data_IF_398890915336
#
_entry.id   IF_398890915336
#
_cell.length_a   1.000
_cell.length_b   1.000
_cell.length_c   1.000
_cell.angle_alpha   90.00
_cell.angle_beta   90.00
_cell.angle_gamma   90.00
#
_symmetry.space_group_name_H-M   'P 1'
#
loop_
_entity.id
_entity.type
_entity.pdbx_description
1 polymer ?
#
# COMPACT_ATOMS: atom_id res chain seq x y z
N UNK A 1 15.07 -6.62 6.48
CA UNK A 1 15.67 -5.41 5.63
C UNK A 1 14.30 -4.41 4.67
N UNK A 2 12.84 -5.05 3.79
CA UNK A 2 12.18 -3.80 3.37
C UNK A 2 11.88 -2.78 4.56
N UNK A 3 11.71 -3.08 6.21
CA UNK A 3 11.38 -2.43 7.01
C UNK A 3 12.55 -1.19 7.36
N UNK A 4 13.97 -1.32 7.23
CA UNK A 4 14.80 -0.18 7.25
C UNK A 4 14.29 0.26 6.05
N UNK A 5 15.22 0.07 4.81
CA UNK A 5 15.08 0.58 3.78
C UNK A 5 13.85 1.68 3.41
N UNK A 6 12.64 1.29 4.05
CA UNK A 6 11.60 2.31 4.09
C UNK A 6 11.46 3.09 4.84
N UNK A 7 12.04 2.78 6.01
CA UNK A 7 12.34 4.28 7.11
C UNK A 7 13.48 5.05 6.19
N UNK A 8 14.73 4.69 6.24
CA UNK A 8 15.49 5.39 5.85
C UNK A 8 15.48 6.09 4.07
N UNK A 9 14.60 5.87 3.60
CA UNK A 9 13.93 6.36 2.50
C UNK A 9 13.37 7.50 2.53
N UNK A 10 12.43 7.83 3.80
CA UNK A 10 11.92 9.07 4.29
C UNK A 10 12.72 9.93 4.07
N UNK A 11 13.87 10.14 4.65
CA UNK A 11 14.86 10.93 5.44
C UNK A 11 15.84 11.66 3.78
N UNK A 12 15.46 10.67 2.67
CA UNK A 12 16.36 10.76 1.20
C UNK A 12 15.95 12.28 0.57
N UNK A 13 16.86 13.03 1.09
CA UNK A 13 16.54 14.66 0.18
C UNK A 13 17.00 14.59 -0.80
N UNK A 14 16.31 15.17 -2.36
CA UNK A 14 16.85 14.82 -3.30
C UNK A 14 17.61 16.44 -3.71
N UNK A 15 18.83 16.04 -3.84
CA UNK A 15 19.41 17.39 -3.72
C UNK A 15 19.37 18.48 -4.83
N UNK A 16 19.45 17.88 -6.15
CA UNK A 16 18.52 19.01 -7.35
C UNK A 16 17.02 19.15 -7.20
N UNK A 17 16.08 18.75 -6.03
CA UNK A 17 14.93 19.27 -6.38
C UNK A 17 14.50 18.71 -4.52
N UNK A 18 14.90 19.81 -3.65
CA UNK A 18 14.98 19.84 -2.24
C UNK A 18 13.19 20.25 -1.83
N UNK A 19 12.31 20.44 -2.21
CA UNK A 19 11.28 20.20 -2.52
C UNK A 19 10.29 18.83 -2.36
N UNK A 20 10.76 18.03 -2.89
CA UNK A 20 10.19 16.68 -3.43
C UNK A 20 10.69 15.84 -2.54
N UNK A 21 10.19 15.17 -1.90
CA UNK A 21 10.22 13.74 -0.99
C UNK A 21 10.19 12.57 -2.14
N UNK A 22 11.59 11.65 -1.38
CA UNK A 22 11.38 10.35 -1.90
C UNK A 22 10.55 9.57 -2.05
N UNK A 23 9.55 8.77 -2.08
CA UNK A 23 8.61 7.79 -2.12
C UNK A 23 8.74 6.60 -2.61
N UNK A 24 8.78 5.55 -1.95
CA UNK A 24 8.74 4.27 -2.35
C UNK A 24 8.14 3.01 -2.03
N UNK A 25 7.71 2.73 -2.93
CA UNK A 25 6.62 1.26 -3.24
C UNK A 25 7.55 -0.02 -3.12
N UNK A 26 7.31 -0.86 -1.64
CA UNK A 26 7.90 -2.29 -1.26
C UNK A 26 6.63 -3.16 -1.66
N UNK A 27 6.75 -4.06 -3.29
CA UNK A 27 5.93 -5.04 -2.94
C UNK A 27 6.30 -6.81 -2.43
N UNK A 28 6.19 -7.33 -1.55
CA UNK A 28 6.63 -8.57 -1.02
C UNK A 28 5.40 -9.78 -1.33
N UNK A 29 6.53 -11.15 -1.72
CA UNK A 29 5.51 -12.30 -1.86
C UNK A 29 6.37 -13.29 -1.29
N UNK A 30 6.47 -14.61 -1.39
CA UNK A 30 6.72 -15.91 -0.65
C UNK A 30 6.33 -17.20 -1.62
N UNK A 31 7.31 -17.58 -2.66
CA UNK A 31 6.85 -19.05 -2.49
C UNK A 31 8.39 -19.44 -4.19
N UNK A 32 7.98 -20.94 -4.66
CA UNK A 32 8.71 -21.21 -5.28
C UNK A 32 9.52 -20.32 -6.53
N UNK A 33 10.80 -20.69 -7.14
CA UNK A 33 11.18 -19.72 -7.99
C UNK A 33 12.53 -20.87 -8.88
N UNK A 34 12.27 -20.45 -9.87
CA UNK A 34 13.59 -20.56 -10.96
C UNK A 34 14.46 -19.91 -11.25
N UNK A 35 15.71 -20.38 -10.30
CA UNK A 35 17.37 -19.19 -11.17
C UNK A 35 18.01 -19.81 -11.81
N UNK A 36 18.64 -18.83 -12.80
CA UNK A 36 19.50 -19.23 -13.48
C UNK A 36 20.61 -18.06 -14.70
N UNK A 37 21.30 -18.12 -15.16
CA UNK A 37 22.50 -17.20 -15.73
C UNK A 37 21.27 -17.33 -16.96
N UNK A 38 21.38 -15.79 -17.89
CA UNK A 38 20.90 -16.26 -19.41
C UNK A 38 22.20 -15.16 -19.97
N UNK A 39 22.33 -15.65 -21.29
CA UNK A 39 23.08 -14.80 -21.98
C UNK A 39 24.69 -15.22 -21.75
N UNK A 40 25.19 -15.77 -23.11
CA UNK A 40 26.79 -16.38 -23.33
C UNK A 40 27.61 -15.16 -22.79
N UNK A 41 27.31 -14.29 -23.45
CA UNK A 41 28.26 -13.21 -23.93
C UNK A 41 28.01 -11.55 -22.98
N UNK A 42 26.88 -11.60 -22.57
CA UNK A 42 26.76 -10.77 -21.36
C UNK A 42 25.92 -11.55 -20.37
N UNK A 43 26.34 -12.36 -19.55
CA UNK A 43 25.74 -12.92 -18.53
C UNK A 43 24.37 -12.33 -17.40
N UNK A 44 23.63 -12.54 -17.16
CA UNK A 44 22.52 -11.69 -16.17
C UNK A 44 21.86 -13.41 -15.71
N UNK A 45 21.98 -12.66 -14.39
CA UNK A 45 21.38 -13.84 -13.23
C UNK A 45 20.36 -13.42 -13.04
N UNK A 46 18.96 -14.15 -13.58
CA UNK A 46 17.45 -14.04 -13.28
C UNK A 46 16.79 -15.15 -12.93
N UNK A 47 15.57 -14.23 -12.35
CA UNK A 47 14.66 -15.35 -11.08
C UNK A 47 12.98 -15.34 -12.23
N UNK A 48 12.33 -16.11 -12.27
CA UNK A 48 11.79 -16.57 -12.68
C UNK A 48 10.24 -17.60 -12.54
N UNK A 49 9.04 -17.53 -12.69
CA UNK A 49 8.11 -17.95 -11.93
C UNK A 49 7.12 -16.57 -11.33
N UNK A 50 5.86 -17.77 -11.58
CA UNK A 50 4.73 -17.25 -10.67
C UNK A 50 5.17 -16.44 -9.59
N UNK A 51 5.96 -16.76 -8.54
CA UNK A 51 6.13 -15.83 -7.35
C UNK A 51 6.85 -14.72 -7.70
N UNK A 52 7.51 -14.40 -8.83
CA UNK A 52 8.28 -12.83 -9.27
C UNK A 52 7.36 -11.83 -10.00
N UNK A 53 6.39 -12.57 -10.69
CA UNK A 53 5.19 -11.62 -11.14
C UNK A 53 4.32 -11.37 -10.01
N UNK A 54 4.15 -11.95 -9.14
CA UNK A 54 3.19 -12.10 -8.37
C UNK A 54 3.24 -10.38 -7.03
N UNK A 55 4.90 -10.77 -6.79
CA UNK A 55 5.57 -9.52 -6.03
C UNK A 55 6.01 -8.20 -6.53
N UNK A 56 6.18 -8.34 -8.68
CA UNK A 56 5.51 -7.38 -9.14
C UNK A 56 4.34 -6.89 -8.65
N UNK A 57 3.16 -7.34 -8.94
CA UNK A 57 2.14 -7.19 -8.32
C UNK A 57 1.84 -6.45 -7.47
N UNK A 58 2.48 -7.04 -6.09
CA UNK A 58 2.42 -6.58 -4.85
C UNK A 58 2.78 -4.93 -4.84
N UNK A 59 4.20 -4.82 -5.33
CA UNK A 59 4.81 -3.98 -5.83
C UNK A 59 3.83 -2.88 -6.35
N UNK A 60 3.63 -3.38 -7.90
CA UNK A 60 2.69 -2.14 -8.78
C UNK A 60 1.49 -1.94 -8.17
N UNK A 61 0.81 -2.44 -7.00
CA UNK A 61 -0.61 -1.82 -6.41
C UNK A 61 -0.25 -1.02 -5.36
N UNK A 62 0.71 -1.33 -4.80
CA UNK A 62 1.32 -0.64 -3.44
C UNK A 62 0.99 0.81 -3.43
N UNK A 63 0.80 1.29 -2.35
CA UNK A 63 0.41 2.82 -1.84
C UNK A 63 2.12 3.35 -2.01
N UNK A 64 2.69 4.07 -2.16
CA UNK A 64 3.65 5.12 -1.88
C UNK A 64 3.84 4.52 -0.59
N UNK A 65 5.31 4.96 -0.46
CA UNK A 65 5.70 4.68 1.61
C UNK A 65 5.42 3.75 2.13
N UNK A 66 4.28 2.51 1.52
CA UNK A 66 4.18 1.40 2.81
C UNK A 66 4.72 0.23 1.87
N UNK A 67 4.52 -0.99 2.34
CA UNK A 67 4.91 -2.54 2.33
C UNK A 67 3.61 -2.96 2.11
N UNK A 68 3.72 -3.72 0.51
CA UNK A 68 2.21 -4.13 0.85
C UNK A 68 3.01 -5.43 0.86
N UNK A 69 2.18 -6.81 1.36
CA UNK A 69 2.04 -8.52 1.23
C UNK A 69 1.36 -8.87 0.89
N UNK A 70 1.24 -9.92 -0.05
CA UNK A 70 0.72 -11.24 -0.17
C UNK A 70 0.11 -12.17 1.49
N UNK A 71 -1.16 -12.86 1.08
CA UNK A 71 -1.92 -13.64 2.62
C UNK A 71 -0.61 -14.81 2.42
N UNK A 72 0.17 -15.19 1.58
CA UNK A 72 1.27 -16.27 1.53
C UNK A 72 2.32 -15.91 2.40
N UNK A 73 2.90 -14.60 2.23
CA UNK A 73 4.08 -14.27 2.76
C UNK A 73 3.49 -13.43 4.56
N UNK A 74 2.79 -13.43 4.41
CA UNK A 74 2.31 -13.06 5.79
C UNK A 74 1.54 -13.92 6.63
N UNK A 75 1.54 -15.32 6.36
CA UNK A 75 1.76 -16.53 7.46
C UNK A 75 2.75 -16.84 7.56
N UNK A 76 3.88 -17.01 6.36
CA UNK A 76 5.13 -17.41 7.18
C UNK A 76 5.81 -16.48 7.82
N UNK A 77 5.07 -14.85 7.53
CA UNK A 77 5.89 -14.20 9.33
C UNK A 77 5.24 -14.02 9.64
N UNK A 78 3.99 -14.66 10.11
CA UNK A 78 3.04 -14.95 11.30
C UNK A 78 3.96 -16.24 12.01
N UNK A 79 4.49 -17.35 11.37
CA UNK A 79 5.41 -18.48 12.06
C UNK A 79 6.48 -17.86 12.52
N UNK A 80 6.87 -16.80 12.29
CA UNK A 80 8.26 -16.53 12.61
C UNK A 80 7.61 -15.66 13.92
N UNK A 81 6.60 -14.30 13.77
CA UNK A 81 6.32 -13.85 14.89
C UNK A 81 6.53 -12.69 15.34
N UNK A 82 5.84 -11.61 16.15
CA UNK A 82 6.57 -10.21 16.82
C UNK A 82 6.35 -9.63 14.61
N UNK A 83 5.51 -9.36 13.63
CA UNK A 83 5.55 -8.68 13.24
C UNK A 83 3.76 -7.94 12.77
N UNK A 84 3.91 -6.95 12.44
CA UNK A 84 2.43 -6.34 12.89
C UNK A 84 1.70 -5.62 11.13
N UNK A 85 0.37 -5.66 11.01
CA UNK A 85 -0.11 -5.45 9.73
C UNK A 85 -1.03 -5.37 9.82
N UNK A 86 -1.58 -4.19 8.99
CA UNK A 86 -3.02 -3.50 8.17
C UNK A 86 -3.78 -3.89 7.06
N UNK A 87 -4.71 -5.11 7.28
CA UNK A 87 -5.47 -5.40 6.07
C UNK A 87 -6.03 -4.55 5.46
N UNK A 88 -5.72 -4.69 3.85
CA UNK A 88 -6.15 -4.31 2.54
C UNK A 88 -7.58 -4.95 2.27
N UNK A 89 -7.93 -3.97 1.15
CA UNK A 89 -9.52 -4.29 0.75
C UNK A 89 -8.92 -5.24 -0.24
N UNK A 90 -9.99 -6.42 -0.58
CA UNK A 90 -9.45 -7.38 -1.76
C UNK A 90 -8.97 -6.66 -2.85
N UNK A 91 -8.59 -7.17 -3.90
CA UNK A 91 -8.79 -6.58 -5.44
C UNK A 91 -8.35 -8.13 -6.24
N UNK A 92 -8.57 -7.95 -7.28
CA UNK A 92 -8.58 -8.73 -8.42
C UNK A 92 -7.30 -8.97 -8.89
N UNK A 93 -6.55 -9.76 -8.42
CA UNK A 93 -4.87 -10.17 -9.38
C UNK A 93 -5.32 -11.21 -10.85
N UNK A 94 -4.59 -11.01 -11.86
CA UNK A 94 -5.07 -11.13 -13.20
C UNK A 94 -4.05 -13.09 -12.85
N UNK A 95 -5.30 -14.01 -13.04
CA UNK A 95 -4.36 -15.23 -12.96
C UNK A 95 -4.64 -15.49 -11.64
N UNK A 96 -5.03 -15.10 -10.60
CA UNK A 96 -5.17 -15.39 -9.37
C UNK A 96 -6.44 -15.23 -8.91
N UNK A 97 -7.23 -14.52 -9.35
CA UNK A 97 -8.49 -13.70 -8.54
C UNK A 97 -8.56 -12.78 -7.97
N UNK A 98 -9.47 -12.93 -6.73
CA UNK A 98 -9.31 -11.77 -5.84
C UNK A 98 -8.21 -12.71 -4.61
N UNK A 99 -7.51 -11.75 -4.60
CA UNK A 99 -6.80 -11.95 -3.54
C UNK A 99 -6.47 -10.78 -2.35
N UNK A 100 -6.78 -11.35 -0.86
CA UNK A 100 -6.50 -10.54 0.12
C UNK A 100 -4.86 -10.13 0.58
N UNK A 101 -4.95 -8.87 0.70
CA UNK A 101 -3.64 -8.38 0.82
C UNK A 101 -3.26 -7.69 2.60
N UNK A 102 -1.72 -7.26 2.52
CA UNK A 102 -1.63 -6.79 3.73
C UNK A 102 -0.39 -5.58 3.49
N UNK A 103 -0.52 -4.38 4.66
CA UNK A 103 -0.04 -3.47 4.33
C UNK A 103 1.59 -3.84 6.08
N UNK A 104 2.36 -4.44 5.55
CA UNK A 104 3.67 -4.68 6.79
C UNK A 104 3.86 -3.31 7.60
N UNK A 105 3.62 -3.14 9.15
CA UNK A 105 3.66 -1.62 9.62
C UNK A 105 5.34 -1.66 10.11
N UNK A 106 5.39 -3.01 10.72
CA UNK A 106 6.33 -2.89 11.92
C UNK A 106 7.15 -4.13 12.32
N UNK A 107 7.60 -4.71 13.06
CA UNK A 107 8.27 -5.86 13.91
C UNK A 107 8.54 -5.48 14.98
N UNK A 108 8.17 -6.26 16.32
CA UNK A 108 8.63 -6.26 17.54
C UNK A 108 10.14 -5.87 18.21
N UNK A 109 10.24 -4.76 18.94
CA UNK A 109 11.69 -5.00 18.66
C UNK A 109 12.68 -4.21 17.64
N UNK A 110 11.51 -3.64 17.17
CA UNK A 110 12.46 -2.81 15.89
C UNK A 110 12.37 -1.12 16.21
N UNK A 111 13.33 -0.47 16.70
CA UNK A 111 13.93 0.54 16.95
C UNK A 111 14.33 0.97 15.41
N UNK A 112 13.97 2.29 14.72
CA UNK A 112 14.85 2.61 13.91
C UNK A 112 16.17 3.40 14.63
N UNK A 113 16.69 3.22 15.21
CA UNK A 113 17.68 3.52 16.08
C UNK A 113 19.54 2.83 15.71
N UNK A 114 19.33 3.62 14.46
CA UNK A 114 20.88 4.14 14.22
C UNK A 114 20.72 5.51 12.89
N UNK A 115 19.36 5.68 12.81
CA UNK A 115 19.48 7.22 12.24
C UNK A 115 17.62 7.65 12.21
N UNK A 116 17.19 7.77 13.39
CA UNK A 116 16.32 9.41 13.98
C UNK A 116 14.78 9.53 13.62
N UNK A 117 14.20 8.61 13.22
CA UNK A 117 12.59 8.52 12.44
C UNK A 117 12.09 8.53 14.17
N UNK A 118 12.18 10.11 14.73
CA UNK A 118 10.94 10.21 15.43
C UNK A 118 9.57 10.01 14.80
N UNK A 119 8.65 9.13 15.13
CA UNK A 119 7.19 9.58 14.62
C UNK A 119 6.04 10.85 14.67
N UNK A 120 6.20 11.31 14.19
CA UNK A 120 5.37 12.43 14.25
C UNK A 120 3.83 12.65 14.23
N UNK A 121 3.24 11.39 13.72
CA UNK A 121 1.87 10.93 13.89
C UNK A 121 1.41 10.48 15.26
N UNK A 122 1.21 11.75 15.98
CA UNK A 122 0.24 11.90 17.38
C UNK A 122 -0.92 11.31 16.48
N UNK A 123 -1.82 10.31 16.97
CA UNK A 123 -2.96 10.28 17.16
C UNK A 123 -3.82 11.09 16.76
N UNK A 124 -4.45 10.72 15.29
CA UNK A 124 -5.77 11.52 14.67
C UNK A 124 -6.55 9.88 14.87
N UNK A 125 -7.35 9.98 16.01
CA UNK A 125 -8.33 8.55 15.76
C UNK A 125 -9.83 9.21 14.64
N UNK A 126 -9.66 9.13 13.78
CA UNK A 126 -10.64 9.11 12.74
C UNK A 126 -11.87 8.25 13.29
N UNK A 127 -12.65 8.51 14.26
CA UNK A 127 -14.33 8.04 14.24
C UNK A 127 -15.19 7.98 13.14
N UNK A 128 -15.16 7.29 12.39
CA UNK A 128 -15.79 7.12 11.29
C UNK A 128 -17.21 6.56 11.70
N UNK A 129 -17.96 7.41 11.99
CA UNK A 129 -20.17 7.27 11.62
C UNK A 129 -20.48 6.78 10.49
N UNK A 130 -20.45 5.70 10.14
CA UNK A 130 -20.77 5.17 8.71
C UNK A 130 -22.95 5.30 9.26
N UNK A 131 -23.62 6.24 8.16
CA UNK A 131 -24.99 5.58 7.85
C UNK A 131 -25.28 4.91 6.51
N UNK A 132 -25.77 4.15 6.54
CA UNK A 132 -26.17 3.30 5.21
C UNK A 132 -27.46 3.73 4.67
N UNK A 133 -28.32 4.37 3.96
CA UNK A 133 -29.58 4.35 3.23
C UNK A 133 -30.04 4.09 1.94
N UNK A 134 -30.73 3.18 1.87
CA UNK A 134 -30.90 2.96 0.69
C UNK A 134 -32.37 3.85 0.40
N UNK A 135 -32.07 4.13 -0.84
CA UNK A 135 -32.66 5.42 -1.70
C UNK A 135 -33.40 4.41 -3.28
N UNK A 136 -34.95 4.70 -3.27
CA UNK A 136 -36.26 4.57 -3.92
C UNK A 136 -35.03 4.39 -5.22
N UNK A 137 -35.65 3.40 -6.07
CA UNK A 137 -35.30 2.71 -7.52
C UNK A 137 -33.41 2.33 -7.11
N UNK A 138 -33.08 1.70 -6.06
CA UNK A 138 -32.02 0.57 -6.20
C UNK A 138 -30.48 1.39 -6.26
N UNK A 139 -30.39 2.69 -5.63
CA UNK A 139 -29.26 3.36 -5.95
C UNK A 139 -29.07 3.52 -4.14
N UNK A 140 -27.63 3.05 -4.04
CA UNK A 140 -26.99 3.04 -2.67
C UNK A 140 -26.33 4.68 -2.29
N UNK A 141 -26.57 5.74 -1.38
CA UNK A 141 -26.59 6.90 -0.93
C UNK A 141 -25.20 6.55 -0.13
N UNK A 142 -23.93 6.75 -0.24
CA UNK A 142 -22.90 7.14 1.29
C UNK A 142 -22.50 8.19 1.60
N UNK A 143 -22.99 8.60 2.82
CA UNK A 143 -22.93 9.75 2.89
C UNK A 143 -21.67 9.94 3.94
N UNK A 144 -20.58 10.34 3.93
CA UNK A 144 -19.46 10.27 5.09
C UNK A 144 -19.21 12.33 5.28
N UNK A 145 -19.67 12.12 6.94
CA UNK A 145 -19.35 13.35 7.30
C UNK A 145 -17.50 13.50 7.69
N UNK A 146 -16.68 14.00 7.57
CA UNK A 146 -15.17 14.02 7.32
C UNK A 146 -15.14 15.67 7.87
N UNK A 147 -14.72 15.47 9.67
CA UNK A 147 -14.40 16.79 10.04
C UNK A 147 -12.58 16.94 9.84
N UNK A 148 -12.61 17.91 9.36
CA UNK A 148 -10.67 18.28 9.25
C UNK A 148 -10.33 19.25 10.25
N UNK A 149 -9.69 19.07 11.00
CA UNK A 149 -8.81 19.76 11.89
C UNK A 149 -8.29 20.76 11.71
N UNK A 150 -8.00 21.73 12.41
CA UNK A 150 -7.90 23.04 12.06
C UNK A 150 -6.41 23.30 11.86
N UNK A 151 -5.80 23.86 10.46
CA UNK A 151 -4.48 24.22 10.03
C UNK A 151 -4.31 25.72 10.97
N UNK A 152 -2.75 25.69 11.59
CA UNK A 152 -2.46 26.64 11.91
C UNK A 152 -1.96 28.31 12.54
N UNK A 153 -3.49 28.51 11.09
CA UNK A 153 -3.72 29.89 10.90
C UNK A 153 -4.85 30.62 11.35
N UNK A 154 -6.51 29.61 11.30
CA UNK A 154 -7.38 29.81 11.79
C UNK A 154 -8.09 29.13 12.82
N UNK A 155 -8.63 29.69 13.64
CA UNK A 155 -9.41 28.79 15.04
C UNK A 155 -10.69 28.95 14.57
N UNK A 156 -11.29 27.93 13.49
CA UNK A 156 -12.70 27.25 13.50
C UNK A 156 -12.80 26.15 12.79
N UNK A 157 -13.60 25.21 12.96
CA UNK A 157 -14.09 23.78 12.71
C UNK A 157 -15.08 24.13 11.56
N UNK A 158 -14.12 23.25 10.27
CA UNK A 158 -15.16 23.40 8.97
C UNK A 158 -15.51 21.72 8.93
N UNK A 159 -17.10 21.76 8.67
CA UNK A 159 -17.33 20.17 8.58
C UNK A 159 -17.67 19.93 6.72
N UNK A 160 -17.16 19.69 6.33
CA UNK A 160 -17.68 19.09 4.85
C UNK A 160 -18.31 17.60 4.48
N UNK A 161 -19.60 17.96 4.28
CA UNK A 161 -20.67 16.35 4.09
C UNK A 161 -20.05 16.34 2.25
N UNK A 162 -19.53 15.11 2.16
CA UNK A 162 -19.53 14.33 0.83
C UNK A 162 -20.30 13.58 0.62
N UNK A 163 -21.36 13.70 0.06
CA UNK A 163 -22.14 12.33 -0.64
C UNK A 163 -21.76 11.67 -1.64
N UNK A 164 -21.88 10.46 -1.89
CA UNK A 164 -21.24 9.70 -3.49
C UNK A 164 -22.46 8.81 -3.56
N UNK A 165 -23.18 8.80 -4.83
CA UNK A 165 -23.84 8.17 -5.61
C UNK A 165 -23.44 7.07 -6.63
N UNK A 166 -23.28 5.67 -6.39
CA UNK A 166 -22.81 5.01 -7.67
C UNK A 166 -23.71 4.08 -8.44
N UNK A 167 -23.62 4.10 -9.57
CA UNK A 167 -24.22 2.86 -10.03
C UNK A 167 -23.46 2.19 -11.21
N UNK A 168 -23.81 0.75 -11.22
CA UNK A 168 -22.88 -0.12 -12.21
C UNK A 168 -23.46 0.06 -13.35
N UNK A 169 -22.35 0.49 -14.18
CA UNK A 169 -22.08 0.66 -15.79
C UNK A 169 -20.70 -0.30 -16.25
N UNK A 170 -20.78 -1.29 -16.91
CA UNK A 170 -19.68 -1.66 -17.60
C UNK A 170 -18.41 -0.92 -18.37
N UNK A 171 -17.03 -1.66 -17.89
CA UNK A 171 -16.41 -1.09 -18.25
C UNK A 171 -15.25 -1.71 -19.32
N UNK A 172 -15.59 -0.78 -20.65
CA UNK A 172 -14.52 -1.69 -21.62
C UNK A 172 -14.05 0.18 -22.32
N UNK A 173 -12.50 0.18 -21.76
CA UNK A 173 -11.32 0.45 -22.35
C UNK A 173 -9.46 0.50 -21.92
N UNK A 174 -8.95 1.08 -22.31
CA UNK A 174 -7.78 0.03 -23.16
C UNK A 174 -6.25 0.36 -21.97
N UNK A 175 -5.68 -0.92 -22.32
CA UNK A 175 -4.33 -0.98 -21.09
C UNK A 175 -3.09 -0.82 -22.44
N UNK A 176 -2.35 0.57 -21.49
CA UNK A 176 -0.90 0.68 -21.89
C UNK A 176 0.10 -0.32 -22.23
N UNK A 177 0.46 -0.62 -23.28
CA UNK A 177 1.82 -1.61 -23.62
C UNK A 177 3.21 -1.33 -23.28
N UNK A 178 3.61 -2.25 -23.00
CA UNK A 178 5.13 -1.19 -22.87
C UNK A 178 5.52 -3.26 -23.35
N UNK A 179 6.79 -3.05 -24.21
CA UNK A 179 7.40 -4.06 -25.15
C UNK A 179 8.75 -4.70 -24.18
#
# INVERSE_FOLDING_TARGET
MALHILMSSAELKVHHRPAHTFHMRIGLHSGPVAAGVVGRTMPRYCLFGDTVNTASRMESTGVPGKIQISEQCKSLLDADGGFYYEPRTPFHVKGKGVLQTYFLKGKEGFTPDDNGYQDNHSNEKAQTQNEEKIVKNGLIEQTFEVETSPSRVNKESESTKISIISSNMDDGMPGIHIA
#
